data_IF_514028029002
#
_entry.id   IF_514028029002
#
_cell.length_a   1.000
_cell.length_b   1.000
_cell.length_c   1.000
_cell.angle_alpha   90.00
_cell.angle_beta   90.00
_cell.angle_gamma   90.00
#
_symmetry.space_group_name_H-M   'P 1'
#
loop_
_entity.id
_entity.type
_entity.pdbx_description
1 polymer ?
#
# COMPACT_ATOMS: atom_id res chain seq x y z
N UNK A 1 -7.88 10.27 1.45
CA UNK A 1 -6.66 8.87 1.29
C UNK A 1 -6.68 8.23 0.35
N UNK A 2 -5.77 7.61 -0.39
CA UNK A 2 -5.36 6.21 -1.62
C UNK A 2 -4.88 5.46 -0.61
N UNK A 3 -5.97 3.94 -0.99
CA UNK A 3 -5.61 2.74 -1.22
C UNK A 3 -5.42 1.84 -2.38
N UNK A 4 -4.43 1.58 -2.06
CA UNK A 4 -3.03 1.20 -3.59
C UNK A 4 -3.28 -0.19 -3.63
N UNK A 5 -3.67 -0.55 -4.86
CA UNK A 5 -3.63 -1.93 -5.10
C UNK A 5 -4.69 -2.87 -3.82
N UNK A 6 -6.30 -1.70 -3.72
CA UNK A 6 -6.76 -1.72 -2.67
C UNK A 6 -7.65 -3.29 -2.87
N UNK A 7 -7.32 -4.31 -3.66
CA UNK A 7 -8.21 -5.55 -4.19
C UNK A 7 -10.21 -5.18 -4.13
N UNK A 8 -10.45 -6.36 -3.08
CA UNK A 8 -12.13 -5.79 -2.55
C UNK A 8 -12.40 -5.08 -1.94
N UNK A 9 -11.19 -3.87 -1.39
CA UNK A 9 -11.23 -2.53 -0.49
C UNK A 9 -11.41 -3.18 0.99
N UNK A 10 -10.86 -3.82 1.54
CA UNK A 10 -10.76 -4.23 3.33
C UNK A 10 -10.53 -2.52 4.02
N UNK A 11 -8.93 -2.07 2.88
CA UNK A 11 -8.45 -0.73 3.99
C UNK A 11 -9.46 0.35 3.42
N UNK A 12 -9.95 0.22 2.23
CA UNK A 12 -10.94 1.28 1.89
C UNK A 12 -12.44 1.54 2.28
N UNK A 13 -12.76 0.35 2.70
CA UNK A 13 -14.34 0.32 3.58
C UNK A 13 -14.00 1.30 5.20
N UNK A 14 -12.68 0.67 5.70
CA UNK A 14 -12.44 0.57 7.12
C UNK A 14 -12.37 2.19 7.29
N UNK A 15 -11.64 2.96 6.49
CA UNK A 15 -11.21 4.21 6.09
C UNK A 15 -12.26 5.01 5.92
N UNK A 16 -13.19 4.77 5.35
CA UNK A 16 -14.53 5.46 4.56
C UNK A 16 -15.31 4.86 6.24
N UNK A 17 -15.60 4.53 6.44
CA UNK A 17 -16.35 3.40 7.80
C UNK A 17 -16.10 5.18 9.02
N UNK A 18 -14.53 5.74 8.94
CA UNK A 18 -14.20 6.53 10.10
C UNK A 18 -14.17 8.03 9.78
N UNK A 19 -15.13 7.89 8.19
CA UNK A 19 -15.15 9.51 7.57
C UNK A 19 -14.23 9.92 6.95
N UNK A 20 -13.01 9.28 6.47
CA UNK A 20 -12.07 9.77 5.15
C UNK A 20 -13.04 9.52 3.77
N UNK A 21 -12.76 10.49 2.65
CA UNK A 21 -12.78 10.10 1.29
C UNK A 21 -11.59 9.35 1.21
N UNK A 22 -11.93 8.59 0.59
CA UNK A 22 -11.19 7.32 -0.17
C UNK A 22 -11.09 7.08 -1.45
N UNK A 23 -9.96 7.20 -2.49
CA UNK A 23 -9.71 6.69 -3.41
C UNK A 23 -9.20 5.54 -3.62
N UNK A 24 -9.80 4.25 -3.94
CA UNK A 24 -9.37 3.13 -3.96
C UNK A 24 -8.90 2.53 -5.71
N UNK A 25 -7.60 2.03 -5.97
CA UNK A 25 -7.03 2.01 -7.02
C UNK A 25 -6.57 0.36 -7.24
N UNK A 26 -6.88 -0.56 -8.10
CA UNK A 26 -7.22 -1.86 -8.35
C UNK A 26 -6.99 -2.18 -9.99
N UNK A 27 -6.18 -3.01 -10.12
CA UNK A 27 -6.18 -3.51 -12.20
C UNK A 27 -7.52 -4.24 -12.35
N UNK A 28 -7.89 -4.86 -10.88
CA UNK A 28 -9.30 -5.99 -11.45
C UNK A 28 -10.71 -5.04 -10.77
N UNK A 29 -11.19 -4.77 -12.09
CA UNK A 29 -12.88 -4.32 -12.56
C UNK A 29 -13.66 -4.69 -11.27
N UNK A 30 -13.50 -6.31 -11.48
CA UNK A 30 -14.48 -7.03 -10.82
C UNK A 30 -14.12 -6.68 -8.81
N UNK A 31 -13.38 -6.97 -8.65
CA UNK A 31 -13.33 -6.75 -7.38
C UNK A 31 -13.74 -4.70 -7.04
N UNK A 32 -12.99 -4.32 -7.36
CA UNK A 32 -13.79 -2.86 -8.01
C UNK A 32 -15.35 -2.59 -7.91
N UNK A 33 -15.83 -3.18 -8.54
CA UNK A 33 -17.38 -3.46 -8.49
C UNK A 33 -17.81 -3.36 -7.28
N UNK A 34 -17.81 -4.42 -6.48
CA UNK A 34 -17.95 -4.40 -5.01
C UNK A 34 -17.92 -3.10 -4.16
N UNK A 35 -16.92 -1.89 -4.41
CA UNK A 35 -16.55 -1.01 -4.03
C UNK A 35 -17.75 0.04 -4.74
N UNK A 36 -18.12 0.50 -5.76
CA UNK A 36 -18.87 1.21 -6.77
C UNK A 36 -20.25 1.85 -5.65
N UNK A 37 -20.75 1.13 -4.56
CA UNK A 37 -21.76 2.10 -4.29
C UNK A 37 -21.89 2.34 -2.45
N UNK A 38 -20.03 1.75 -2.35
CA UNK A 38 -19.85 2.10 -1.02
C UNK A 38 -19.70 3.97 -0.73
N UNK A 39 -20.81 4.39 0.63
CA UNK A 39 -20.15 5.91 0.45
C UNK A 39 -18.90 6.01 0.78
N UNK A 40 -18.36 7.51 0.38
CA UNK A 40 -17.06 8.06 0.88
C UNK A 40 -16.02 7.03 -0.33
N UNK A 41 -15.83 6.26 -1.05
CA UNK A 41 -15.26 5.69 -1.61
C UNK A 41 -15.18 5.83 -3.29
N UNK A 42 -14.44 6.41 -3.83
CA UNK A 42 -14.04 6.72 -5.50
C UNK A 42 -13.08 5.69 -6.05
N UNK A 43 -13.85 4.60 -6.78
CA UNK A 43 -12.58 3.23 -7.62
C UNK A 43 -11.93 3.78 -8.83
N UNK A 44 -10.97 3.49 -8.93
CA UNK A 44 -9.98 3.36 -10.01
C UNK A 44 -9.72 2.35 -10.68
N UNK A 45 -9.90 1.94 -12.28
CA UNK A 45 -9.45 0.99 -12.59
C UNK A 45 -8.45 1.20 -13.14
N UNK A 46 -7.18 0.77 -12.71
CA UNK A 46 -5.47 1.37 -13.38
C UNK A 46 -4.59 0.28 -12.93
N UNK A 47 -3.92 -0.43 -14.39
CA UNK A 47 -2.82 -0.60 -13.78
C UNK A 47 -1.56 -0.57 -13.79
N UNK A 48 -1.16 -0.43 -12.45
CA UNK A 48 -0.15 0.69 -11.90
C UNK A 48 1.20 -0.14 -12.24
N UNK A 49 1.53 -1.44 -12.58
CA UNK A 49 2.65 -2.01 -13.32
C UNK A 49 2.97 -1.93 -14.56
N UNK A 50 1.78 -1.62 -15.85
CA UNK A 50 2.24 -1.58 -17.21
C UNK A 50 1.89 -0.28 -17.55
N UNK A 51 0.99 0.58 -16.84
CA UNK A 51 0.21 1.93 -17.07
C UNK A 51 0.71 2.94 -16.34
N UNK A 52 1.42 4.33 -17.07
CA UNK A 52 1.43 5.29 -15.98
C UNK A 52 0.57 5.83 -14.75
N UNK A 53 1.45 6.17 -13.63
CA UNK A 53 0.53 6.48 -12.77
C UNK A 53 -0.64 7.82 -12.53
N UNK A 54 -1.72 6.90 -12.48
CA UNK A 54 -2.97 7.63 -12.65
C UNK A 54 -3.31 8.66 -11.52
N UNK A 55 -2.16 9.18 -10.80
CA UNK A 55 -2.53 10.76 -9.17
C UNK A 55 -1.60 11.74 -9.81
N UNK A 56 -1.09 11.63 -11.06
CA UNK A 56 0.07 12.89 -11.43
C UNK A 56 -0.91 14.38 -11.14
N UNK A 57 0.59 14.86 -10.14
CA UNK A 57 -0.59 15.94 -9.59
C UNK A 57 -1.52 16.61 -8.14
N UNK A 58 -1.73 15.42 -8.18
CA UNK A 58 -2.44 15.01 -6.99
C UNK A 58 -1.68 14.54 -5.56
N UNK A 59 -2.25 14.94 -4.78
CA UNK A 59 -1.65 14.69 -3.27
C UNK A 59 -2.43 14.31 -2.08
N UNK A 60 -2.58 13.08 -1.56
CA UNK A 60 -3.24 12.77 -0.12
C UNK A 60 -3.00 12.78 1.11
N UNK A 61 -3.63 13.15 1.84
CA UNK A 61 -3.36 13.00 3.03
C UNK A 61 -3.00 12.10 4.19
N UNK A 62 -3.43 10.50 3.22
CA UNK A 62 -2.68 9.31 3.77
C UNK A 62 -2.99 8.64 2.37
N UNK A 63 -1.91 7.21 2.49
CA UNK A 63 -1.93 6.33 1.44
C UNK A 63 -1.33 4.81 2.00
N UNK A 64 -1.86 4.04 1.42
CA UNK A 64 -1.85 2.83 2.64
C UNK A 64 -1.43 1.67 0.80
N UNK A 65 -0.50 0.88 1.65
CA UNK A 65 -0.26 0.12 0.72
C UNK A 65 -0.20 -1.41 1.37
N UNK A 66 -1.01 -2.45 0.71
CA UNK A 66 -1.28 -3.55 1.94
C UNK A 66 -0.71 -4.70 0.85
N UNK A 67 0.12 -5.87 1.19
CA UNK A 67 0.64 -7.18 0.26
C UNK A 67 0.41 -6.94 -1.19
N UNK A 68 1.03 -5.42 -1.62
CA UNK A 68 1.50 -5.40 -2.89
C UNK A 68 2.93 -4.59 -2.91
N UNK A 69 3.58 -5.20 -4.01
CA UNK A 69 4.73 -4.22 -3.78
C UNK A 69 5.62 -4.28 -5.63
N UNK A 70 5.36 -3.17 -5.78
CA UNK A 70 5.97 -2.86 -7.18
C UNK A 70 6.80 -1.63 -6.87
N UNK A 71 8.57 -1.86 -6.99
CA UNK A 71 9.18 -0.88 -6.69
C UNK A 71 9.20 0.41 -7.33
N UNK A 72 8.99 0.15 -9.13
CA UNK A 72 9.39 1.44 -9.36
C UNK A 72 7.83 2.53 -9.01
N UNK A 73 6.90 2.31 -8.17
CA UNK A 73 6.07 3.53 -7.68
C UNK A 73 6.69 3.59 -6.27
N UNK A 74 7.68 3.25 -5.83
CA UNK A 74 8.32 4.01 -4.75
C UNK A 74 7.97 5.54 -4.69
N UNK A 75 8.89 6.11 -5.34
CA UNK A 75 9.23 7.75 -5.80
C UNK A 75 7.68 8.55 -6.20
N UNK A 76 6.57 7.64 -6.79
CA UNK A 76 5.17 8.11 -7.07
C UNK A 76 4.81 8.37 -5.84
N UNK A 77 4.80 7.10 -5.17
CA UNK A 77 3.55 7.22 -3.41
C UNK A 77 4.77 7.95 -2.46
N UNK A 78 5.91 8.46 -2.73
CA UNK A 78 6.49 9.41 -2.07
C UNK A 78 5.80 11.13 -2.22
N UNK A 79 5.88 11.29 -3.63
CA UNK A 79 5.79 12.49 -4.35
C UNK A 79 4.36 12.74 -3.71
N UNK A 80 3.10 12.04 -3.89
CA UNK A 80 1.71 11.76 -3.81
C UNK A 80 1.32 12.24 -2.35
N UNK A 81 1.91 11.86 -1.83
CA UNK A 81 1.87 12.21 -0.24
C UNK A 81 1.76 13.81 0.15
N UNK A 82 0.60 14.41 0.66
CA UNK A 82 0.79 15.96 1.43
C UNK A 82 1.80 16.00 2.42
N UNK A 83 2.31 16.94 2.48
CA UNK A 83 2.84 17.54 3.81
C UNK A 83 2.26 16.98 5.06
N UNK A 84 2.84 16.88 5.69
CA UNK A 84 2.11 16.06 7.10
C UNK A 84 1.02 14.41 6.97
N UNK A 85 1.16 14.19 5.47
CA UNK A 85 0.61 13.09 5.15
C UNK A 85 1.25 11.91 5.44
N UNK A 86 0.66 10.88 6.00
CA UNK A 86 0.79 9.47 6.41
C UNK A 86 0.82 8.17 5.14
N UNK A 87 2.27 7.80 5.29
CA UNK A 87 2.32 6.31 4.54
C UNK A 87 2.12 4.84 5.60
N UNK A 88 1.23 4.25 5.06
CA UNK A 88 1.32 2.92 5.46
C UNK A 88 1.43 1.97 4.66
N UNK A 89 2.29 1.09 4.78
CA UNK A 89 2.98 0.33 3.94
C UNK A 89 2.83 -0.92 4.55
N UNK A 90 2.63 -1.89 4.13
CA UNK A 90 2.85 -3.18 4.99
C UNK A 90 2.89 -4.41 3.84
N UNK A 91 4.16 -4.98 3.49
CA UNK A 91 4.27 -5.90 2.07
C UNK A 91 4.83 -7.80 2.80
N UNK A 92 4.59 -8.88 2.11
CA UNK A 92 6.03 -10.07 2.38
C UNK A 92 7.25 -9.50 2.06
N UNK A 93 8.38 -10.43 2.84
CA UNK A 93 9.38 -9.70 3.04
C UNK A 93 10.40 -11.31 3.00
N UNK A 94 11.73 -10.83 2.36
CA UNK A 94 12.79 -12.34 2.57
C UNK A 94 12.43 -13.30 3.94
N UNK A 95 12.58 -14.27 3.56
CA UNK A 95 12.00 -15.63 4.51
C UNK A 95 10.65 -16.31 4.09
N UNK A 96 9.81 -15.14 3.52
CA UNK A 96 7.88 -15.48 3.61
C UNK A 96 8.63 -17.13 2.38
N UNK A 97 9.18 -17.29 1.47
CA UNK A 97 9.23 -18.37 1.00
C UNK A 97 9.09 -19.60 2.01
N UNK A 98 9.28 -19.68 3.44
CA UNK A 98 9.33 -20.96 3.76
C UNK A 98 7.53 -21.02 4.39
N UNK A 99 7.18 -19.66 4.20
CA UNK A 99 5.46 -19.89 4.56
C UNK A 99 4.63 -19.89 3.93
N UNK A 100 4.66 -19.90 2.54
CA UNK A 100 4.73 -20.20 1.16
C UNK A 100 4.41 -18.81 0.15
N UNK A 101 3.32 -18.80 -0.35
CA UNK A 101 3.29 -17.62 -1.58
C UNK A 101 2.94 -15.75 -0.50
N UNK A 102 3.52 -15.17 -1.35
CA UNK A 102 4.57 -15.01 -2.41
C UNK A 102 5.56 -15.21 -2.19
N UNK A 103 6.51 -16.58 -2.91
CA UNK A 103 7.91 -16.93 -2.85
C UNK A 103 9.21 -16.37 -3.88
N UNK A 104 9.00 -15.64 -5.04
CA UNK A 104 9.39 -15.34 -5.88
C UNK A 104 10.31 -13.52 -5.31
N UNK A 105 11.24 -13.86 -5.05
CA UNK A 105 12.10 -12.70 -4.79
C UNK A 105 11.86 -11.31 -5.34
N UNK A 106 11.53 -11.15 -6.06
CA UNK A 106 10.70 -9.84 -6.97
C UNK A 106 9.67 -9.44 -6.19
N UNK A 107 8.96 -10.33 -5.69
CA UNK A 107 7.60 -10.00 -4.48
C UNK A 107 7.59 -9.65 -3.03
N UNK A 108 9.36 -9.85 -2.96
CA UNK A 108 9.75 -9.99 -1.27
C UNK A 108 10.57 -8.49 -1.32
N UNK A 109 10.39 -7.80 -0.03
CA UNK A 109 11.00 -6.96 0.45
C UNK A 109 12.69 -7.58 0.96
N UNK A 110 13.34 -6.75 0.97
CA UNK A 110 15.19 -6.89 1.33
C UNK A 110 15.02 -6.32 2.48
N UNK A 111 15.48 -6.92 3.37
CA UNK A 111 15.69 -6.91 4.65
C UNK A 111 16.08 -5.01 4.97
N UNK A 112 15.45 -4.02 5.82
CA UNK A 112 15.07 -3.47 5.84
C UNK A 112 14.77 -1.97 4.82
N UNK A 113 13.90 -2.28 3.61
CA UNK A 113 13.88 -1.49 2.69
C UNK A 113 13.25 -0.58 2.59
N UNK A 114 11.73 -0.85 3.50
CA UNK A 114 10.92 -0.09 3.36
C UNK A 114 11.49 1.40 4.67
N UNK A 115 12.41 0.89 5.28
CA UNK A 115 13.39 2.12 5.83
C UNK A 115 14.19 2.70 4.65
N UNK A 116 14.50 2.36 4.02
CA UNK A 116 15.40 2.48 3.04
C UNK A 116 14.71 3.51 1.85
N UNK A 117 13.63 3.32 1.69
CA UNK A 117 12.38 4.03 1.39
C UNK A 117 12.12 4.80 1.58
N UNK A 118 12.01 5.15 3.11
CA UNK A 118 12.11 6.23 3.67
C UNK A 118 12.45 7.65 3.66
N UNK A 119 13.51 6.66 3.79
CA UNK A 119 15.02 7.98 4.15
C UNK A 119 15.51 9.31 3.47
N UNK A 120 15.65 10.02 4.32
CA UNK A 120 15.68 11.25 3.67
C UNK A 120 13.99 12.24 2.79
N UNK A 121 12.97 11.06 2.95
CA UNK A 121 11.70 11.53 2.58
C UNK A 121 10.66 11.76 3.36
N UNK A 122 10.67 11.03 4.35
CA UNK A 122 9.59 10.67 5.86
C UNK A 122 10.48 10.51 7.41
N UNK A 123 9.43 11.00 7.73
CA UNK A 123 10.11 10.74 9.36
C UNK A 123 9.07 9.26 9.81
N UNK A 124 10.08 8.53 10.12
CA UNK A 124 9.65 6.93 10.57
C UNK A 124 8.65 7.08 12.10
N UNK A 125 7.50 6.38 11.72
CA UNK A 125 6.54 6.78 13.43
C UNK A 125 6.87 5.00 14.24
N UNK A 126 6.75 4.24 12.89
CA UNK A 126 6.99 2.88 13.68
C UNK A 126 7.29 1.62 12.00
N UNK A 127 8.35 0.86 12.82
CA UNK A 127 8.76 0.07 11.66
C UNK A 127 8.30 -1.10 12.22
N UNK A 128 8.38 -2.64 11.41
CA UNK A 128 8.86 -3.82 11.74
C UNK A 128 9.24 -4.70 10.85
N UNK A 129 9.96 -5.53 10.95
CA UNK A 129 10.29 -6.40 10.17
C UNK A 129 10.42 -7.42 10.67
N UNK A 130 9.78 -8.33 10.83
CA UNK A 130 9.65 -10.22 11.63
C UNK A 130 8.71 -10.58 10.70
N UNK A 131 8.87 -12.19 11.81
CA UNK A 131 7.66 -13.26 11.23
C UNK A 131 6.50 -12.71 11.93
N UNK A 132 5.04 -12.94 11.63
CA UNK A 132 4.29 -12.95 11.69
C UNK A 132 3.65 -14.33 11.97
N UNK A 133 2.70 -14.68 13.08
CA UNK A 133 1.66 -16.03 13.45
C UNK A 133 0.03 -15.85 12.65
N UNK A 134 -0.14 -14.34 12.96
CA UNK A 134 -1.66 -14.06 12.62
C UNK A 134 -1.91 -13.25 11.16
N UNK A 135 -2.92 -13.57 10.90
CA UNK A 135 -3.58 -14.23 10.25
C UNK A 135 -3.41 -15.32 9.90
N UNK A 136 -1.95 -15.76 9.64
CA UNK A 136 -1.02 -17.05 8.90
C UNK A 136 -0.10 -16.12 9.23
N UNK A 137 0.88 -17.85 9.46
CA UNK A 137 2.35 -17.51 9.18
C UNK A 137 3.07 -16.42 7.83
N UNK A 138 3.85 -15.55 8.33
CA UNK A 138 4.38 -14.95 7.16
C UNK A 138 5.58 -14.22 7.13
N UNK A 139 6.60 -13.81 6.78
CA UNK A 139 7.60 -12.81 6.91
C UNK A 139 6.83 -11.34 6.02
N UNK A 140 7.41 -10.38 6.95
CA UNK A 140 6.58 -9.22 6.93
C UNK A 140 7.13 -8.05 7.15
N UNK A 141 7.43 -6.91 6.18
CA UNK A 141 7.62 -5.54 6.78
C UNK A 141 6.25 -4.71 6.96
N UNK A 142 6.51 -3.92 7.72
CA UNK A 142 5.50 -2.86 7.99
C UNK A 142 6.34 -1.32 8.18
N UNK A 143 5.46 -0.69 7.39
CA UNK A 143 6.32 0.99 7.86
C UNK A 143 4.76 1.84 8.09
N UNK A 144 4.98 2.46 9.18
CA UNK A 144 4.15 4.18 9.30
C UNK A 144 5.21 5.16 9.39
N UNK A 145 5.13 5.97 8.42
CA UNK A 145 5.94 7.39 8.00
C UNK A 145 5.11 8.54 8.07
N UNK A 146 5.45 10.10 8.23
CA UNK A 146 5.19 10.85 8.01
C UNK A 146 5.99 12.10 7.11
N UNK A 147 5.56 12.14 6.13
CA UNK A 147 5.69 13.52 5.11
C UNK A 147 6.41 14.80 5.76
#
# INVERSE_FOLDING_TARGET
MLDVACGSGRHARWLAARGHTVEAVDRDASLLASLASTPGIATRCADLEGGPWPYAGQSFAGIVVVNYLHRPLFPALLAALAPGGALIYETFAAGNERFGRPSNPDFLLRPGELLDVARGALRVIAYEDRVISEPRPAAIQRLCAIR
#
